data_IF_312132303384
#
_entry.id   IF_312132303384
#
_cell.length_a   1.000
_cell.length_b   1.000
_cell.length_c   1.000
_cell.angle_alpha   90.00
_cell.angle_beta   90.00
_cell.angle_gamma   90.00
#
_symmetry.space_group_name_H-M   'P 1'
#
loop_
_entity.id
_entity.type
_entity.pdbx_description
1 polymer ?
#
# COMPACT_ATOMS: atom_id res chain seq x y z
N UNK A 1 15.93 -15.83 -9.21
CA UNK A 1 15.10 -15.88 -7.97
C UNK A 1 14.81 -14.51 -7.34
N UNK A 2 15.12 -13.21 -7.39
CA UNK A 2 14.48 -11.77 -7.18
C UNK A 2 13.08 -11.79 -7.94
N UNK A 3 13.82 -12.10 -9.60
CA UNK A 3 11.97 -11.67 -10.03
C UNK A 3 11.04 -12.65 -9.40
N UNK A 4 10.94 -14.08 -8.81
CA UNK A 4 10.02 -14.90 -8.65
C UNK A 4 9.25 -14.49 -7.48
N UNK A 5 10.47 -14.02 -6.49
CA UNK A 5 9.89 -13.57 -5.45
C UNK A 5 8.68 -12.41 -5.56
N UNK A 6 9.29 -11.22 -6.17
CA UNK A 6 8.88 -10.47 -6.74
C UNK A 6 7.16 -10.45 -7.26
N UNK A 7 7.17 -11.89 -7.60
CA UNK A 7 6.13 -12.08 -8.27
C UNK A 7 5.07 -12.43 -7.65
N UNK A 8 5.69 -13.35 -6.59
CA UNK A 8 4.75 -14.23 -5.73
C UNK A 8 4.57 -12.52 -4.80
N UNK A 9 4.78 -12.20 -4.30
CA UNK A 9 4.43 -10.67 -3.36
C UNK A 9 3.89 -9.95 -4.41
N UNK A 10 3.42 -9.69 -5.48
CA UNK A 10 2.43 -9.10 -6.23
C UNK A 10 1.22 -9.55 -6.13
N UNK A 11 1.35 -11.34 -6.90
CA UNK A 11 -0.01 -11.81 -6.12
C UNK A 11 -0.44 -12.10 -5.03
N UNK A 12 0.04 -12.56 -3.87
CA UNK A 12 -0.05 -12.38 -2.84
C UNK A 12 -1.56 -10.92 -2.26
N UNK A 13 -0.10 -9.64 -2.90
CA UNK A 13 -0.83 -8.48 -2.22
C UNK A 13 -2.25 -8.54 -3.44
N UNK A 14 -2.02 -8.83 -3.98
CA UNK A 14 -3.08 -8.53 -5.33
C UNK A 14 -4.85 -9.22 -4.93
N UNK A 15 -4.69 -10.51 -4.70
CA UNK A 15 -5.40 -11.31 -3.71
C UNK A 15 -6.17 -10.75 -2.75
N UNK A 16 -4.98 -9.89 -1.84
CA UNK A 16 -5.35 -9.81 -0.04
C UNK A 16 -6.17 -8.44 -0.88
N UNK A 17 -5.57 -7.74 -1.42
CA UNK A 17 -6.71 -6.34 -2.04
C UNK A 17 -7.82 -6.27 -2.39
N UNK A 18 -7.85 -8.16 -3.21
CA UNK A 18 -9.31 -8.34 -3.77
C UNK A 18 -10.19 -8.81 -2.74
N UNK A 19 -9.60 -9.57 -1.50
CA UNK A 19 -10.49 -10.47 -0.84
C UNK A 19 -10.80 -9.33 0.08
N UNK A 20 -10.20 -8.17 0.17
CA UNK A 20 -10.28 -7.09 1.32
C UNK A 20 -11.73 -6.51 0.69
N UNK A 21 -11.74 -6.25 -0.24
CA UNK A 21 -12.28 -5.26 -0.97
C UNK A 21 -13.51 -6.35 -0.84
N UNK A 22 -13.87 -7.36 -1.23
CA UNK A 22 -14.89 -8.02 -1.07
C UNK A 22 -15.27 -8.22 0.02
N UNK A 23 -14.80 -8.86 1.05
CA UNK A 23 -15.11 -8.60 2.47
C UNK A 23 -15.80 -7.18 2.96
N UNK A 24 -15.50 -5.58 2.58
CA UNK A 24 -15.79 -4.81 3.11
C UNK A 24 -16.85 -4.37 2.09
N UNK A 25 -17.30 -5.04 1.22
CA UNK A 25 -18.50 -4.97 0.11
C UNK A 25 -19.56 -5.76 0.45
N UNK A 26 -19.25 -6.75 1.57
CA UNK A 26 -20.41 -7.48 1.95
C UNK A 26 -20.37 -7.18 3.44
N UNK A 27 -19.90 -6.59 4.40
CA UNK A 27 -19.77 -6.57 5.22
C UNK A 27 -20.46 -4.89 6.04
N UNK A 28 -20.94 -4.27 6.79
CA UNK A 28 -21.56 -3.51 7.23
C UNK A 28 -20.89 -3.61 8.87
N UNK A 29 -20.13 -1.38 8.60
CA UNK A 29 -19.54 -1.23 9.85
C UNK A 29 -18.40 -1.27 10.13
N UNK A 30 -17.64 -1.50 11.04
CA UNK A 30 -15.96 -1.22 11.54
C UNK A 30 -14.76 -1.94 10.90
N UNK A 31 -15.49 -3.02 10.15
CA UNK A 31 -14.34 -4.10 9.33
C UNK A 31 -13.76 -3.56 8.12
N UNK A 32 -14.06 -2.29 7.92
CA UNK A 32 -12.97 -1.59 7.23
C UNK A 32 -11.67 -1.19 7.37
N UNK A 33 -11.51 -1.05 8.85
CA UNK A 33 -10.66 -0.93 9.60
C UNK A 33 -9.76 -2.40 9.64
N UNK A 34 -10.17 -3.27 9.79
CA UNK A 34 -9.39 -4.65 9.72
C UNK A 34 -8.94 -4.71 8.49
N UNK A 35 -10.01 -4.76 7.68
CA UNK A 35 -9.19 -4.88 6.19
C UNK A 35 -7.82 -3.93 5.66
N UNK A 36 -7.95 -2.66 5.77
CA UNK A 36 -6.90 -1.27 6.35
C UNK A 36 -5.91 -2.03 6.58
N UNK A 37 -5.80 -2.27 8.17
CA UNK A 37 -5.15 -2.72 8.64
C UNK A 37 -3.91 -4.18 8.00
N UNK A 38 -4.77 -4.89 7.71
CA UNK A 38 -3.64 -6.32 7.24
C UNK A 38 -2.93 -5.76 5.39
N UNK A 39 -4.01 -4.65 4.57
CA UNK A 39 -3.80 -4.14 3.42
C UNK A 39 -2.65 -3.38 3.89
N UNK A 40 -2.34 -2.64 4.73
CA UNK A 40 -1.43 -1.53 5.52
C UNK A 40 -0.06 -2.14 5.72
N UNK A 41 -0.41 -3.71 6.85
CA UNK A 41 1.08 -4.60 7.17
C UNK A 41 1.08 -4.88 6.23
N UNK A 42 0.64 -5.53 5.24
CA UNK A 42 0.86 -6.01 3.82
C UNK A 42 2.07 -5.20 3.05
N UNK A 43 1.26 -4.24 3.02
CA UNK A 43 2.21 -3.06 1.83
C UNK A 43 3.78 -2.41 2.65
N UNK A 44 3.47 -2.61 4.28
CA UNK A 44 5.01 -2.90 5.14
C UNK A 44 5.58 -3.61 4.83
N UNK A 45 5.47 -5.11 4.84
CA UNK A 45 6.30 -5.92 4.71
C UNK A 45 6.79 -6.11 2.89
N UNK A 46 5.98 -5.90 2.14
CA UNK A 46 6.12 -5.83 0.65
C UNK A 46 7.34 -5.15 0.40
N UNK A 47 7.62 -3.82 0.95
CA UNK A 47 7.77 -2.35 0.91
C UNK A 47 9.54 -2.82 1.58
N UNK A 48 9.75 -3.61 2.63
CA UNK A 48 10.80 -4.25 3.14
C UNK A 48 11.53 -4.98 2.13
N UNK A 49 10.86 -5.89 1.49
CA UNK A 49 11.28 -7.09 0.93
C UNK A 49 11.76 -6.31 -0.54
N UNK A 50 10.78 -5.09 -1.33
CA UNK A 50 11.36 -4.88 -2.21
C UNK A 50 12.44 -3.91 -2.05
N UNK A 51 12.68 -3.09 -1.41
CA UNK A 51 13.98 -2.78 -1.14
C UNK A 51 14.97 -3.57 -1.06
N UNK A 52 15.05 -4.42 0.18
CA UNK A 52 16.05 -5.49 -0.19
C UNK A 52 16.55 -6.08 -1.03
N UNK A 53 15.49 -6.57 -2.19
CA UNK A 53 15.86 -7.13 -3.43
C UNK A 53 15.98 -6.46 -4.66
N UNK A 54 15.68 -4.98 -4.83
CA UNK A 54 15.83 -4.16 -5.95
C UNK A 54 16.00 -2.74 -5.39
N UNK A 55 17.38 -1.97 -6.27
CA UNK A 55 17.16 -0.82 -6.14
C UNK A 55 16.74 0.67 -6.63
N UNK A 56 15.57 1.31 -6.56
CA UNK A 56 14.92 1.68 -7.52
C UNK A 56 14.19 3.04 -6.68
N UNK A 57 14.25 4.10 -7.64
CA UNK A 57 14.12 5.66 -7.05
C UNK A 57 12.58 5.66 -6.24
N UNK A 58 12.05 4.69 -6.79
CA UNK A 58 10.11 4.30 -6.41
C UNK A 58 9.96 4.50 -4.49
N UNK A 59 11.31 3.75 -4.23
CA UNK A 59 11.06 3.45 -3.09
C UNK A 59 11.00 4.60 -2.29
N UNK A 60 11.43 5.82 -2.88
CA UNK A 60 12.01 7.44 -1.99
C UNK A 60 10.76 7.71 -2.22
N UNK A 61 10.05 8.33 -3.10
CA UNK A 61 8.81 8.46 -3.26
C UNK A 61 8.18 7.74 -2.67
N UNK A 62 7.30 6.31 -2.43
CA UNK A 62 6.58 5.84 -1.69
C UNK A 62 6.71 6.24 0.09
N UNK A 63 8.09 6.02 0.35
CA UNK A 63 8.44 6.16 1.76
C UNK A 63 7.65 7.55 2.30
N UNK A 64 8.72 8.71 1.47
CA UNK A 64 8.24 10.18 1.66
C UNK A 64 6.51 10.24 1.51
N UNK A 65 5.98 9.52 0.52
CA UNK A 65 4.22 10.16 0.44
C UNK A 65 3.70 9.20 1.80
N UNK A 66 4.05 8.04 2.32
CA UNK A 66 3.45 7.65 3.48
C UNK A 66 3.89 8.58 4.60
N UNK A 67 5.30 8.96 4.88
CA UNK A 67 5.47 10.19 5.88
C UNK A 67 4.58 11.06 5.91
N UNK A 68 4.30 11.87 4.41
CA UNK A 68 3.79 13.02 4.18
C UNK A 68 1.95 12.96 4.66
N UNK A 69 1.19 11.22 4.60
CA UNK A 69 -0.20 11.14 4.67
C UNK A 69 0.07 11.06 6.57
N UNK A 70 1.04 10.68 7.21
CA UNK A 70 0.51 10.79 8.27
C UNK A 70 0.75 12.55 9.34
N UNK A 71 1.57 13.03 8.50
CA UNK A 71 1.89 14.40 8.71
C UNK A 71 0.88 15.46 8.62
N UNK A 72 0.12 15.09 7.54
CA UNK A 72 -1.53 15.50 7.42
C UNK A 72 -2.46 14.87 8.11
N UNK A 73 -2.53 14.10 8.13
CA UNK A 73 -3.18 13.27 9.05
C UNK A 73 -3.51 13.73 10.71
N UNK A 74 -1.98 14.07 11.19
CA UNK A 74 -1.83 14.26 12.15
C UNK A 74 -1.91 16.00 12.53
N UNK A 75 -1.43 16.43 11.91
CA UNK A 75 -1.92 18.01 11.49
C UNK A 75 -3.66 18.12 11.16
N UNK A 76 -4.22 18.01 10.39
CA UNK A 76 -5.88 17.82 10.31
C UNK A 76 -6.60 17.73 12.09
N UNK A 77 -6.11 16.07 12.47
CA UNK A 77 -6.70 15.80 13.85
C UNK A 77 -6.11 16.50 15.14
N UNK A 78 -4.70 16.90 14.87
CA UNK A 78 -4.25 18.12 16.48
C UNK A 78 -5.21 19.15 15.77
N UNK A 79 -5.61 20.06 15.25
CA UNK A 79 -6.57 21.15 14.41
C UNK A 79 -7.75 21.62 14.80
N UNK A 80 -8.11 20.72 14.43
CA UNK A 80 -9.36 20.30 14.49
C UNK A 80 -10.12 20.53 16.11
N UNK A 81 -10.54 21.23 17.26
CA UNK A 81 -11.20 21.24 18.02
C UNK A 81 -12.59 19.94 18.78
N UNK A 82 -13.00 20.58 18.19
CA UNK A 82 -13.88 18.52 17.73
C UNK A 82 -13.06 17.72 16.85
N UNK A 83 -12.60 16.30 17.66
CA UNK A 83 -12.23 15.31 17.22
C UNK A 83 -13.02 14.80 15.98
N UNK A 84 -12.92 15.20 14.75
CA UNK A 84 -14.22 14.40 13.83
C UNK A 84 -13.48 13.24 13.20
N UNK A 85 -13.97 12.54 14.46
CA UNK A 85 -13.29 10.93 13.92
C UNK A 85 -13.52 10.40 12.52
N UNK A 86 -14.77 10.90 11.98
CA UNK A 86 -15.46 10.49 10.54
C UNK A 86 -14.39 11.07 9.42
N UNK A 87 -14.20 11.79 9.62
CA UNK A 87 -12.96 12.36 8.47
C UNK A 87 -11.69 11.89 8.91
N UNK A 88 -11.06 11.58 10.37
CA UNK A 88 -9.72 10.66 10.08
C UNK A 88 -10.54 9.35 9.67
N UNK A 89 -11.39 8.67 9.42
CA UNK A 89 -11.47 7.56 9.41
C UNK A 89 -11.35 7.68 7.39
N UNK A 90 -12.31 8.16 7.18
CA UNK A 90 -12.71 8.65 5.87
C UNK A 90 -11.00 9.12 5.02
N UNK A 91 -9.95 9.56 5.44
CA UNK A 91 -8.81 9.79 5.14
C UNK A 91 -7.79 8.79 5.25
N UNK A 92 -8.16 8.07 6.56
CA UNK A 92 -7.37 6.89 6.59
C UNK A 92 -8.03 5.55 5.44
N UNK A 93 -9.10 5.57 4.90
CA UNK A 93 -9.59 4.91 4.02
C UNK A 93 -9.25 5.04 2.74
N UNK A 94 -9.75 6.21 1.88
CA UNK A 94 -9.05 6.81 0.72
C UNK A 94 -7.38 6.99 1.01
N UNK A 95 -6.62 7.12 1.87
CA UNK A 95 -5.53 7.45 1.69
C UNK A 95 -4.63 5.99 1.67
N UNK A 96 -5.33 5.31 2.63
CA UNK A 96 -4.71 3.69 2.62
C UNK A 96 -4.46 3.06 1.20
N UNK A 97 -6.12 3.01 0.23
CA UNK A 97 -6.84 2.66 -0.75
C UNK A 97 -5.47 2.66 -2.16
N UNK A 98 -5.30 4.21 -1.74
CA UNK A 98 -4.49 5.38 -3.07
C UNK A 98 -3.22 4.56 -2.82
N UNK A 99 -2.38 4.38 -1.65
CA UNK A 99 -1.12 3.66 -1.02
C UNK A 99 -1.22 2.13 -1.36
N UNK A 100 -2.22 1.95 -1.33
CA UNK A 100 -2.36 0.30 -1.79
C UNK A 100 -2.26 0.25 -3.32
N UNK A 101 -2.93 1.21 -4.13
CA UNK A 101 -2.99 0.59 -5.66
C UNK A 101 -2.02 1.45 -5.99
N UNK A 102 -0.93 2.15 -5.60
CA UNK A 102 0.19 3.17 -6.13
C UNK A 102 0.99 2.30 -5.54
N UNK A 103 1.19 1.10 -5.00
CA UNK A 103 2.04 0.09 -4.36
C UNK A 103 1.73 -1.27 -5.27
N UNK A 104 0.45 -1.64 -5.88
CA UNK A 104 0.21 -2.91 -6.33
C UNK A 104 0.73 -2.74 -7.99
N UNK A 105 0.29 -0.81 -8.26
CA UNK A 105 1.31 -1.10 -9.82
C UNK A 105 2.49 -1.08 -9.92
N UNK A 106 3.41 0.14 -9.17
CA UNK A 106 4.66 -0.47 -9.00
C UNK A 106 5.43 -1.33 -8.71
N UNK A 107 4.61 -2.23 -8.01
CA UNK A 107 4.87 -3.85 -8.08
C UNK A 107 4.92 -4.61 -9.58
N UNK A 108 4.06 -4.25 -10.32
CA UNK A 108 3.81 -4.62 -12.01
C UNK A 108 4.88 -4.34 -12.72
N UNK A 109 5.24 -2.77 -12.48
CA UNK A 109 6.23 -2.40 -13.29
C UNK A 109 7.55 -2.45 -12.72
N UNK A 110 8.06 -2.84 -11.53
CA UNK A 110 9.17 -3.48 -11.70
C UNK A 110 9.59 -5.09 -11.91
N UNK A 111 8.50 -6.02 -12.24
CA UNK A 111 8.45 -6.98 -12.56
C UNK A 111 9.06 -7.03 -13.87
N UNK A 112 8.27 -5.90 -14.31
CA UNK A 112 8.48 -5.76 -16.26
C UNK A 112 9.60 -5.20 -16.48
N UNK A 113 10.23 -4.30 -15.61
CA UNK A 113 11.80 -3.66 -15.84
C UNK A 113 12.54 -5.07 -15.62
N UNK A 114 12.15 -5.39 -14.53
CA UNK A 114 13.17 -7.08 -14.48
C UNK A 114 13.28 -7.96 -15.66
N UNK A 115 11.65 -7.96 -15.82
CA UNK A 115 11.97 -9.00 -17.09
C UNK A 115 13.43 -8.61 -18.35
N UNK A 116 12.62 -7.09 -18.69
CA UNK A 116 13.19 -6.31 -19.87
C UNK A 116 14.67 -6.49 -20.21
N UNK A 117 15.26 -6.36 -18.40
CA UNK A 117 16.48 -6.05 -18.57
C UNK A 117 17.65 -7.35 -18.48
N UNK A 118 16.56 -8.43 -18.22
CA UNK A 118 17.26 -10.04 -18.22
C UNK A 118 17.22 -10.34 -19.62
N UNK A 119 16.17 -9.77 -20.76
CA UNK A 119 16.45 -10.03 -22.32
C UNK A 119 17.26 -9.51 -22.89
N UNK A 120 17.75 -8.44 -22.53
CA UNK A 120 18.79 -7.32 -22.47
C UNK A 120 20.53 -7.73 -22.09
N UNK A 121 20.15 -8.93 -21.41
CA UNK A 121 21.77 -9.94 -20.92
C UNK A 121 21.90 -11.14 -21.60
#
# INVERSE_FOLDING_TARGET
>A
MKLNILKTEVIFQTLLTFVSLVWVVLTEGSEFFIALFFIGASNLLGFLLRISLVASKFHRYYFFGVILFFLILYGITSLTVDSNMEFATYFMGIGGMLFNIYYLIYGFYLIETMKQNKIAE
#
